data_IF_305770552421
#
_entry.id   IF_305770552421
#
_cell.length_a   1.000
_cell.length_b   1.000
_cell.length_c   1.000
_cell.angle_alpha   90.00
_cell.angle_beta   90.00
_cell.angle_gamma   90.00
#
_symmetry.space_group_name_H-M   'P 1'
#
loop_
_entity.id
_entity.type
_entity.pdbx_description
1 polymer ?
#
# COMPACT_ATOMS: atom_id res chain seq x y z
N UNK A 1 -28.47 -3.59 26.57
CA UNK A 1 -27.08 -2.80 26.89
C UNK A 1 -25.92 -3.42 26.41
N UNK A 2 -25.56 -4.87 27.51
CA UNK A 2 -24.28 -5.84 26.64
C UNK A 2 -24.43 -5.97 25.00
N UNK A 3 -25.68 -6.44 24.48
CA UNK A 3 -26.02 -6.33 23.16
C UNK A 3 -25.30 -4.94 22.06
N UNK A 4 -25.80 -4.23 22.46
CA UNK A 4 -25.25 -2.77 21.78
C UNK A 4 -23.70 -2.35 21.87
N UNK A 5 -23.08 -3.01 23.13
CA UNK A 5 -21.93 -2.64 23.14
C UNK A 5 -20.88 -3.53 22.14
N UNK A 6 -21.77 -4.98 22.35
CA UNK A 6 -20.81 -5.90 21.59
C UNK A 6 -20.99 -5.31 19.71
N UNK A 7 -22.06 -4.77 19.42
CA UNK A 7 -22.34 -4.49 18.06
C UNK A 7 -21.46 -3.27 17.93
N UNK A 8 -21.22 -2.14 19.03
CA UNK A 8 -20.06 -1.00 18.85
C UNK A 8 -19.06 -2.08 18.34
N UNK A 9 -18.60 -2.77 18.96
CA UNK A 9 -17.10 -3.13 19.49
C UNK A 9 -16.67 -4.17 17.82
N UNK A 10 -17.59 -4.97 17.48
CA UNK A 10 -17.73 -5.55 16.50
C UNK A 10 -17.06 -4.55 14.88
N UNK A 11 -18.27 -3.62 15.20
CA UNK A 11 -18.08 -2.24 13.91
C UNK A 11 -16.33 -1.86 14.00
N UNK A 12 -16.21 -1.57 15.27
CA UNK A 12 -15.10 -0.80 15.61
C UNK A 12 -13.81 -1.68 14.71
N UNK A 13 -14.17 -3.09 15.16
CA UNK A 13 -13.11 -4.23 15.15
C UNK A 13 -12.90 -4.42 13.43
N UNK A 14 -13.98 -4.56 12.98
CA UNK A 14 -14.51 -4.78 11.08
C UNK A 14 -13.89 -3.10 10.16
N UNK A 15 -14.11 -2.28 10.91
CA UNK A 15 -13.79 -0.78 9.91
C UNK A 15 -12.28 -1.24 10.23
N UNK A 16 -11.57 -1.02 11.63
CA UNK A 16 -9.88 -0.80 11.79
C UNK A 16 -9.51 -1.88 10.64
N UNK A 17 -9.88 -3.50 10.75
CA UNK A 17 -9.03 -4.00 9.67
C UNK A 17 -9.66 -3.79 8.20
N UNK A 18 -10.80 -3.14 7.48
CA UNK A 18 -10.86 -2.99 6.40
C UNK A 18 -9.91 -1.56 6.01
N UNK A 19 -9.47 -1.01 7.16
CA UNK A 19 -8.83 0.16 7.13
C UNK A 19 -6.62 -0.11 7.18
N UNK A 20 -7.07 -0.86 7.86
CA UNK A 20 -5.24 -1.90 7.63
C UNK A 20 -5.16 -2.42 6.61
N UNK A 21 -6.18 -3.38 5.60
CA UNK A 21 -6.23 -4.10 4.64
C UNK A 21 -5.88 -2.49 3.28
N UNK A 22 -6.31 -1.13 3.38
CA UNK A 22 -6.08 -0.16 2.25
C UNK A 22 -4.85 0.39 2.49
N UNK A 23 -4.64 0.79 3.93
CA UNK A 23 -3.27 1.45 4.03
C UNK A 23 -2.18 0.58 3.80
N UNK A 24 -2.24 -0.95 4.10
CA UNK A 24 -0.97 -1.32 3.70
C UNK A 24 -0.91 -1.60 2.16
N UNK A 25 -2.32 -1.34 1.51
CA UNK A 25 -2.52 -1.22 -0.06
C UNK A 25 -1.38 0.05 -0.15
N UNK A 26 -1.95 1.20 0.02
CA UNK A 26 -0.87 2.29 -0.24
C UNK A 26 0.06 2.57 -0.12
N UNK A 27 0.89 1.92 1.20
CA UNK A 27 2.27 2.13 1.67
C UNK A 27 2.76 1.20 0.53
N UNK A 28 2.84 -0.15 0.35
CA UNK A 28 3.23 -0.64 -0.75
C UNK A 28 3.53 0.03 -2.39
N UNK A 29 2.18 0.89 -2.90
CA UNK A 29 2.57 1.63 -3.97
C UNK A 29 3.41 2.94 -3.46
N UNK A 30 3.35 3.30 -2.10
CA UNK A 30 4.01 4.74 -2.26
C UNK A 30 5.68 4.25 -2.32
N UNK A 31 5.91 3.33 -1.59
CA UNK A 31 7.31 2.54 -1.86
C UNK A 31 7.77 2.06 -3.16
N UNK A 32 6.60 1.66 -4.01
CA UNK A 32 6.91 1.09 -4.89
C UNK A 32 7.04 2.44 -6.17
N UNK A 33 6.03 3.96 -5.84
CA UNK A 33 6.11 4.87 -6.17
C UNK A 33 7.65 5.06 -5.98
N UNK A 34 8.10 5.18 -4.96
CA UNK A 34 9.37 6.09 -4.00
C UNK A 34 10.68 5.18 -4.78
N UNK A 35 10.96 4.06 -4.73
CA UNK A 35 11.98 3.14 -5.45
C UNK A 35 11.61 3.75 -7.06
N UNK A 36 10.91 3.59 -7.63
CA UNK A 36 10.62 3.89 -9.10
C UNK A 36 11.05 4.89 -9.68
N UNK A 37 10.23 6.16 -8.85
CA UNK A 37 10.43 7.67 -8.73
C UNK A 37 12.02 7.81 -8.80
N UNK A 38 12.70 8.03 -7.43
CA UNK A 38 13.84 8.48 -7.13
C UNK A 38 15.43 7.50 -7.74
N UNK A 39 14.77 6.38 -8.31
CA UNK A 39 15.95 6.06 -9.47
C UNK A 39 15.89 5.92 -10.69
N UNK A 40 15.13 6.67 -11.12
CA UNK A 40 14.60 7.60 -12.87
C UNK A 40 15.02 8.59 -12.72
N UNK A 41 15.03 9.56 -11.44
CA UNK A 41 15.28 10.73 -12.05
C UNK A 41 16.95 10.58 -11.26
N UNK A 42 17.92 11.60 -11.66
CA UNK A 42 19.30 11.47 -11.09
C UNK A 42 19.47 12.55 -10.11
N UNK A 43 18.41 12.18 -9.02
CA UNK A 43 18.39 12.86 -7.74
C UNK A 43 19.73 12.05 -7.02
N UNK A 44 20.19 13.20 -6.46
CA UNK A 44 21.69 12.91 -5.64
C UNK A 44 21.82 11.70 -4.66
N UNK A 45 20.62 11.16 -4.08
CA UNK A 45 20.37 9.96 -3.54
C UNK A 45 21.21 8.74 -4.38
N UNK A 46 21.31 8.48 -5.24
CA UNK A 46 21.76 7.66 -6.30
C UNK A 46 23.23 7.30 -6.23
N UNK A 47 24.07 8.81 -5.89
CA UNK A 47 25.06 8.49 -5.22
C UNK A 47 25.62 7.97 -4.22
N UNK A 48 24.86 7.84 -3.28
CA UNK A 48 24.48 6.63 -1.92
C UNK A 48 24.17 5.69 -2.10
N UNK A 49 23.05 5.45 -2.79
CA UNK A 49 22.69 3.73 -3.04
C UNK A 49 23.81 2.88 -4.49
N UNK A 50 24.25 4.03 -4.89
CA UNK A 50 24.75 2.89 -6.12
C UNK A 50 24.32 3.42 -7.56
N UNK A 51 24.75 2.45 -8.40
CA UNK A 51 24.32 2.65 -10.12
C UNK A 51 22.89 2.34 -9.98
N UNK A 52 21.86 2.87 -10.70
CA UNK A 52 20.53 2.14 -10.79
C UNK A 52 20.37 0.89 -11.70
N UNK A 53 20.67 -0.38 -10.65
CA UNK A 53 20.42 -1.32 -10.81
C UNK A 53 19.50 -1.68 -11.75
N UNK A 54 19.15 -2.70 -12.67
CA UNK A 54 18.13 -3.07 -13.49
C UNK A 54 16.99 -3.65 -12.54
N UNK A 55 17.56 -4.70 -11.54
CA UNK A 55 16.62 -5.30 -10.55
C UNK A 55 16.21 -4.27 -9.78
N UNK A 56 16.22 -3.18 -9.42
CA UNK A 56 15.16 -2.25 -8.50
C UNK A 56 14.50 -1.26 -9.36
N UNK A 57 14.70 -1.30 -10.81
CA UNK A 57 13.39 -0.79 -11.45
C UNK A 57 12.44 -1.52 -12.06
N UNK A 58 12.92 -3.24 -11.99
CA UNK A 58 12.13 -4.51 -11.53
C UNK A 58 11.16 -4.48 -10.36
N UNK A 59 11.94 -3.98 -9.36
CA UNK A 59 11.47 -4.17 -7.99
C UNK A 59 10.20 -2.93 -7.85
N UNK A 60 10.14 -2.05 -8.39
CA UNK A 60 9.38 -0.93 -8.78
C UNK A 60 8.61 -0.89 -9.42
N UNK A 61 8.55 -1.66 -10.24
CA UNK A 61 7.17 -1.83 -11.40
C UNK A 61 6.65 -2.90 -10.42
N UNK A 62 7.66 -4.06 -10.02
CA UNK A 62 6.54 -5.20 -9.50
C UNK A 62 5.67 -4.42 -8.64
N UNK A 63 6.41 -3.86 -7.64
CA UNK A 63 5.88 -2.72 -6.25
C UNK A 63 4.46 -2.59 -6.72
N UNK A 64 4.58 -1.57 -7.56
CA UNK A 64 3.27 -0.75 -8.20
C UNK A 64 2.52 -1.64 -8.92
N UNK A 65 2.51 -3.02 -9.57
CA UNK A 65 1.87 -3.76 -10.35
C UNK A 65 0.71 -4.26 -8.75
N UNK A 66 1.46 -5.06 -8.14
CA UNK A 66 1.08 -5.57 -6.80
C UNK A 66 0.60 -4.34 -6.37
N UNK A 67 0.94 -3.45 -5.99
CA UNK A 67 0.46 -2.64 -4.63
C UNK A 67 -0.72 -1.81 -5.75
N UNK A 68 -0.99 -1.75 -7.06
CA UNK A 68 -2.09 -1.07 -7.57
C UNK A 68 -3.69 -2.42 -7.11
N UNK A 69 -2.95 -4.02 -7.68
CA UNK A 69 -3.67 -4.55 -7.23
C UNK A 69 -4.45 -5.20 -6.05
N UNK A 70 -3.44 -4.67 -5.47
CA UNK A 70 -4.49 -4.83 -3.95
C UNK A 70 -5.06 -3.52 -3.19
N UNK A 71 -4.62 -2.67 -3.87
CA UNK A 71 -5.61 -1.11 -4.16
C UNK A 71 -7.31 -1.54 -4.87
N UNK A 72 -7.15 -2.44 -6.04
CA UNK A 72 -8.15 -2.89 -7.00
C UNK A 72 -9.42 -3.59 -5.61
N UNK A 73 -8.44 -4.72 -5.43
CA UNK A 73 -8.93 -5.43 -4.43
C UNK A 73 -9.74 -5.69 -3.35
N UNK A 74 -8.94 -4.29 -2.40
CA UNK A 74 -9.51 -3.44 -1.73
C UNK A 74 -10.96 -2.47 -2.45
N UNK A 75 -10.99 -1.73 -3.17
CA UNK A 75 -11.78 -1.19 -3.41
C UNK A 75 -13.35 -1.88 -4.00
N UNK A 76 -12.56 -3.23 -4.50
CA UNK A 76 -14.18 -4.50 -4.93
C UNK A 76 -14.44 -4.72 -3.33
N UNK A 77 -14.11 -4.84 -2.35
CA UNK A 77 -14.84 -4.43 -1.35
C UNK A 77 -15.52 -3.05 -0.83
N UNK A 78 -16.41 -3.17 -1.64
CA UNK A 78 -17.23 -2.17 -0.63
C UNK A 78 -18.07 -2.85 0.14
N UNK A 79 -17.33 -2.87 1.46
CA UNK A 79 -17.48 -2.70 3.06
C UNK A 79 -18.32 -1.40 3.25
N UNK A 80 -19.27 -1.19 2.22
CA UNK A 80 -20.26 0.08 2.37
C UNK A 80 -21.11 -0.69 1.16
N UNK A 81 -22.28 -1.42 1.59
CA UNK A 81 -23.20 -1.65 1.63
C UNK A 81 -24.18 -2.20 2.77
#
# INVERSE_FOLDING_TARGET
MLEEYERKRKKQVNLMRSMMDYTMGLIIILIGVFFFFLRTKDISVNQYLGNPDTLDKVLGVMCLLYGSWRIYRGYQKKYFK
#
